data_IF_980652806219
#
_entry.id   IF_980652806219
#
_cell.length_a   1.000
_cell.length_b   1.000
_cell.length_c   1.000
_cell.angle_alpha   90.00
_cell.angle_beta   90.00
_cell.angle_gamma   90.00
#
_symmetry.space_group_name_H-M   'P 1'
#
loop_
_entity.id
_entity.type
_entity.pdbx_description
1 polymer ?
#
# COMPACT_ATOMS: atom_id res chain seq x y z
N UNK A 1 -24.78 8.54 -25.21
CA UNK A 1 -24.13 7.20 -25.13
C UNK A 1 -22.73 7.34 -24.55
N UNK A 2 -22.51 7.52 -23.60
CA UNK A 2 -20.46 7.41 -23.24
C UNK A 2 -19.84 6.23 -24.34
N UNK A 3 -19.36 6.59 -25.05
CA UNK A 3 -18.78 5.76 -25.40
C UNK A 3 -17.59 4.59 -25.00
N UNK A 4 -17.83 3.59 -24.86
CA UNK A 4 -16.22 3.22 -23.96
C UNK A 4 -15.36 3.10 -25.22
N UNK A 5 -14.12 3.49 -24.31
CA UNK A 5 -12.94 3.87 -24.86
C UNK A 5 -12.20 2.47 -24.27
N UNK A 6 -11.50 1.52 -25.04
CA UNK A 6 -10.80 0.79 -24.03
C UNK A 6 -9.68 1.34 -23.04
N UNK A 7 -9.89 0.43 -22.20
CA UNK A 7 -8.78 1.23 -20.87
C UNK A 7 -7.32 0.56 -22.08
N UNK A 8 -6.68 1.29 -21.37
CA UNK A 8 -4.93 1.35 -22.17
C UNK A 8 -4.56 0.08 -21.78
N UNK A 9 -4.29 -0.62 -22.64
CA UNK A 9 -3.30 -1.93 -22.07
C UNK A 9 -2.22 -2.09 -21.04
N UNK A 10 -2.09 -2.70 -20.33
CA UNK A 10 -1.52 -3.22 -18.94
C UNK A 10 -0.71 -3.77 -19.32
N UNK A 11 0.65 -2.99 -19.73
CA UNK A 11 2.16 -3.65 -19.99
C UNK A 11 3.20 -3.68 -19.03
N UNK A 12 3.17 -3.26 -18.03
CA UNK A 12 3.72 -2.67 -16.73
C UNK A 12 2.91 -2.70 -15.44
N UNK A 13 3.56 -3.46 -14.32
CA UNK A 13 3.17 -3.29 -13.15
C UNK A 13 2.37 -1.71 -12.40
N UNK A 14 3.43 -0.87 -13.19
CA UNK A 14 2.93 0.77 -13.39
C UNK A 14 2.12 1.27 -14.03
N UNK A 15 1.17 0.26 -14.67
CA UNK A 15 -0.11 0.72 -15.39
C UNK A 15 -0.91 0.83 -14.62
N UNK A 16 -0.74 -0.41 -13.24
CA UNK A 16 -1.62 -0.98 -12.47
C UNK A 16 -2.11 0.57 -11.59
N UNK A 17 -3.30 0.60 -11.65
CA UNK A 17 -3.92 1.72 -10.34
C UNK A 17 -3.43 1.13 -9.44
N UNK A 18 -3.95 0.46 -8.48
CA UNK A 18 -3.24 -0.21 -7.32
C UNK A 18 -1.98 -0.45 -6.96
N UNK A 19 -0.78 -0.11 -8.29
CA UNK A 19 0.46 0.23 -7.95
C UNK A 19 0.57 1.40 -7.33
N UNK A 20 0.21 2.64 -8.69
CA UNK A 20 0.18 3.91 -8.66
C UNK A 20 -0.19 4.46 -7.52
N UNK A 21 -1.49 3.89 -6.63
CA UNK A 21 -2.34 4.18 -5.21
C UNK A 21 -1.29 3.84 -3.96
N UNK A 22 -0.71 2.86 -4.26
CA UNK A 22 0.54 2.17 -3.18
C UNK A 22 1.70 3.22 -3.05
N UNK A 23 1.77 3.14 -4.17
CA UNK A 23 3.47 3.99 -4.06
C UNK A 23 3.15 5.25 -3.58
N UNK A 24 2.31 6.37 -4.56
CA UNK A 24 1.64 7.54 -3.92
C UNK A 24 1.58 7.56 -2.11
N UNK A 25 0.77 6.42 -1.33
CA UNK A 25 0.53 6.39 -0.04
C UNK A 25 1.97 5.53 0.80
N UNK A 26 2.75 5.06 0.05
CA UNK A 26 4.06 4.88 0.70
C UNK A 26 5.19 6.29 0.95
N UNK A 27 4.82 6.93 -0.34
CA UNK A 27 5.73 8.40 -0.55
C UNK A 27 4.91 9.11 0.63
N UNK A 28 4.08 9.18 0.89
CA UNK A 28 3.44 10.03 1.39
C UNK A 28 4.00 10.07 3.08
N UNK A 29 3.34 8.35 3.38
CA UNK A 29 3.58 8.29 4.84
C UNK A 29 5.39 8.28 5.28
N UNK A 30 5.90 7.51 4.31
CA UNK A 30 7.49 7.40 4.36
C UNK A 30 8.09 8.81 4.50
N UNK A 31 7.56 10.07 3.75
CA UNK A 31 8.19 11.32 3.63
C UNK A 31 7.66 11.72 5.32
N UNK A 32 6.43 11.73 5.43
CA UNK A 32 6.21 12.13 6.83
C UNK A 32 6.78 11.61 8.21
N UNK A 33 7.12 10.67 8.04
CA UNK A 33 7.54 9.65 9.31
C UNK A 33 9.38 10.59 9.20
N UNK A 34 9.78 11.23 7.84
CA UNK A 34 11.31 11.51 8.06
C UNK A 34 11.24 12.76 8.26
N UNK A 35 10.19 13.31 8.04
CA UNK A 35 10.23 15.18 8.34
C UNK A 35 10.04 14.89 10.10
N UNK A 36 8.78 14.21 10.32
CA UNK A 36 8.66 14.28 11.84
C UNK A 36 10.08 13.75 12.95
N UNK A 37 10.53 12.87 12.05
CA UNK A 37 11.59 12.14 13.15
C UNK A 37 12.69 13.26 13.01
N UNK A 38 13.04 13.90 11.71
CA UNK A 38 14.46 15.28 11.91
C UNK A 38 13.68 15.85 12.91
N UNK A 39 12.56 16.68 12.65
CA UNK A 39 11.85 17.85 13.63
C UNK A 39 12.23 16.80 15.28
N UNK A 40 12.14 15.71 15.53
CA UNK A 40 12.08 15.12 17.15
C UNK A 40 13.58 14.90 17.31
N UNK A 41 14.81 14.78 16.38
CA UNK A 41 16.40 15.15 16.28
C UNK A 41 16.81 15.77 17.27
N UNK A 42 16.18 16.75 17.87
CA UNK A 42 16.26 18.54 18.42
C UNK A 42 15.93 18.15 19.81
N UNK A 43 15.13 16.76 20.05
CA UNK A 43 14.92 16.24 21.20
C UNK A 43 14.82 14.93 21.72
N UNK A 44 14.93 14.00 22.83
CA UNK A 44 14.83 12.58 22.88
C UNK A 44 13.91 12.04 22.14
N UNK A 45 14.08 11.43 21.26
CA UNK A 45 13.16 10.14 20.42
C UNK A 45 13.16 8.97 21.43
N UNK A 46 12.04 8.30 21.67
CA UNK A 46 11.87 6.79 22.32
C UNK A 46 11.87 6.07 21.48
N UNK A 47 12.57 4.66 22.12
CA UNK A 47 12.86 3.60 21.29
C UNK A 47 11.33 3.75 21.01
N UNK A 48 10.02 3.16 21.67
CA UNK A 48 9.11 2.66 21.13
C UNK A 48 8.63 3.57 19.88
N UNK A 49 9.00 5.26 19.26
CA UNK A 49 8.28 5.60 18.59
C UNK A 49 9.61 5.09 16.86
N UNK A 50 10.16 4.82 17.60
CA UNK A 50 11.24 4.26 16.56
C UNK A 50 11.02 2.99 16.02
N UNK A 51 10.44 2.04 16.99
CA UNK A 51 9.99 0.86 16.48
C UNK A 51 8.81 1.02 15.85
N UNK A 52 7.73 2.11 15.97
CA UNK A 52 6.51 2.14 15.26
C UNK A 52 6.93 2.88 14.32
N UNK A 53 7.41 3.65 13.78
CA UNK A 53 7.94 4.46 12.89
C UNK A 53 8.35 3.57 12.04
N UNK A 54 9.38 2.28 12.40
CA UNK A 54 9.89 1.35 11.65
C UNK A 54 9.19 0.40 10.26
N UNK A 55 8.08 -0.03 11.56
CA UNK A 55 6.89 -1.18 11.11
C UNK A 55 6.08 -0.54 10.33
N UNK A 56 6.01 0.66 10.46
CA UNK A 56 4.86 1.39 9.67
C UNK A 56 5.59 1.29 8.53
N UNK A 57 6.78 2.62 8.46
CA UNK A 57 7.67 2.22 7.06
C UNK A 57 7.91 1.02 6.12
N UNK A 58 8.15 -0.32 7.30
CA UNK A 58 8.12 -1.40 6.49
C UNK A 58 7.08 -2.00 5.71
N UNK A 59 5.67 -1.70 6.33
CA UNK A 59 4.66 -2.03 6.06
C UNK A 59 4.03 -1.58 4.55
N UNK A 60 4.36 -0.59 4.64
CA UNK A 60 3.91 0.86 3.37
C UNK A 60 4.48 0.53 2.29
N UNK A 61 5.74 0.18 2.49
CA UNK A 61 6.87 0.04 1.39
C UNK A 61 6.87 -1.56 1.21
N UNK A 62 6.41 -2.75 1.37
CA UNK A 62 6.03 -3.87 1.12
C UNK A 62 4.96 -4.08 0.21
N UNK A 63 3.88 -3.19 0.39
CA UNK A 63 2.03 -2.96 -0.47
C UNK A 63 2.83 -2.74 -2.02
N UNK A 64 3.54 -1.84 -2.35
CA UNK A 64 3.40 -1.82 -3.91
C UNK A 64 4.85 -2.49 -4.35
N UNK A 65 5.97 -2.88 -3.68
CA UNK A 65 6.66 -4.04 -3.60
C UNK A 65 6.19 -5.80 -4.08
N UNK A 66 5.29 -5.80 -3.62
CA UNK A 66 4.22 -7.31 -3.62
C UNK A 66 3.27 -6.89 -4.62
N UNK A 67 2.86 -5.69 -4.79
CA UNK A 67 2.04 -5.89 -6.83
C UNK A 67 2.60 -5.86 -7.10
N UNK A 68 3.91 -5.34 -7.13
CA UNK A 68 4.77 -5.38 -8.71
C UNK A 68 5.59 -6.65 -8.87
N UNK A 69 5.53 -7.45 -7.33
CA UNK A 69 6.05 -9.03 -7.24
C UNK A 69 5.09 -10.04 -8.32
N UNK A 70 3.96 -9.67 -7.40
CA UNK A 70 2.57 -10.42 -7.58
C UNK A 70 2.38 -10.20 -9.46
N UNK A 71 2.46 -8.98 -10.06
CA UNK A 71 2.35 -8.86 -11.62
C UNK A 71 3.30 -9.72 -11.95
N UNK A 72 4.74 -9.54 -12.10
CA UNK A 72 5.77 -10.72 -12.40
C UNK A 72 5.49 -11.91 -12.71
N UNK A 73 4.74 -12.71 -11.49
CA UNK A 73 4.14 -13.77 -11.50
C UNK A 73 3.01 -13.97 -11.91
N UNK A 74 2.32 -13.47 -12.39
CA UNK A 74 0.95 -13.42 -12.48
C UNK A 74 0.69 -14.48 -13.91
N UNK A 75 1.81 -15.23 -14.89
CA UNK A 75 1.03 -16.00 -16.11
C UNK A 75 2.53 -16.98 -15.57
N UNK A 76 3.29 -16.91 -15.00
CA UNK A 76 4.55 -18.32 -14.19
C UNK A 76 4.25 -19.06 -13.24
N UNK A 77 3.28 -18.17 -12.16
CA UNK A 77 2.86 -19.06 -10.62
C UNK A 77 2.04 -17.82 -10.39
N UNK A 78 0.91 -18.64 -10.74
CA UNK A 78 -0.32 -18.25 -10.33
C UNK A 78 -0.80 -18.34 -9.07
N UNK A 79 -0.65 -19.26 -8.06
CA UNK A 79 -1.00 -19.45 -6.60
C UNK A 79 0.02 -18.68 -6.37
N UNK A 80 1.36 -18.86 -6.08
CA UNK A 80 2.25 -17.53 -6.16
C UNK A 80 1.69 -16.01 -6.51
N UNK A 81 1.77 -15.93 -7.33
CA UNK A 81 1.01 -14.19 -7.43
C UNK A 81 -0.58 -14.30 -6.42
N UNK A 82 -1.03 -15.02 -6.99
CA UNK A 82 -2.47 -14.84 -6.01
C UNK A 82 -1.92 -14.46 -3.92
N UNK A 83 -0.88 -15.15 -3.90
CA UNK A 83 -0.44 -15.34 -2.52
C UNK A 83 0.10 -13.81 -2.28
N UNK A 84 1.01 -13.46 -2.78
CA UNK A 84 1.62 -12.11 -3.17
C UNK A 84 0.79 -11.01 -2.98
N UNK A 85 -0.55 -10.98 -3.70
CA UNK A 85 -1.58 -10.49 -3.81
C UNK A 85 -2.18 -10.00 -2.06
N UNK A 86 -2.39 -11.28 -1.54
CA UNK A 86 -3.23 -11.71 -0.15
C UNK A 86 -1.99 -11.10 0.58
N UNK A 87 -1.07 -10.84 0.52
CA UNK A 87 0.43 -10.54 1.78
C UNK A 87 0.22 -8.95 1.41
N UNK A 88 0.19 -8.33 0.30
CA UNK A 88 -0.29 -6.94 -0.43
C UNK A 88 -1.08 -6.21 0.65
N UNK A 89 -2.56 -7.07 0.67
CA UNK A 89 -3.86 -6.98 0.90
C UNK A 89 -3.69 -6.83 2.92
N UNK A 90 -2.83 -7.82 3.27
CA UNK A 90 -2.48 -8.24 4.99
C UNK A 90 -2.11 -7.17 5.59
N UNK A 91 -0.60 -6.40 4.74
CA UNK A 91 0.53 -5.04 4.58
C UNK A 91 -0.53 -3.73 4.28
N UNK A 92 -1.46 -4.29 4.14
CA UNK A 92 -2.62 -2.53 3.84
C UNK A 92 -3.09 -2.61 5.20
N UNK A 93 -4.25 -3.63 5.97
CA UNK A 93 -4.64 -3.84 7.13
C UNK A 93 -3.53 -3.16 8.01
N UNK A 94 -2.44 -4.21 8.22
CA UNK A 94 -1.17 -3.77 9.41
C UNK A 94 -0.71 -2.45 9.47
N UNK A 95 -0.94 -1.87 7.65
CA UNK A 95 -0.10 -0.37 7.77
C UNK A 95 -1.20 0.36 8.41
N UNK A 96 -2.49 0.01 8.69
CA UNK A 96 -3.57 1.10 9.15
C UNK A 96 -3.33 0.93 10.61
N UNK A 97 -3.52 -0.17 11.17
CA UNK A 97 -2.81 -0.38 12.49
C UNK A 97 -1.38 0.39 13.01
N UNK A 98 -0.52 0.38 12.29
CA UNK A 98 0.34 1.46 12.80
C UNK A 98 0.42 2.57 12.06
N UNK A 99 -0.65 3.09 11.25
CA UNK A 99 -0.87 4.27 11.29
C UNK A 99 -1.51 5.00 12.58
N UNK A 100 -2.57 4.35 12.95
CA UNK A 100 -3.28 4.95 13.98
C UNK A 100 -2.37 4.44 15.73
N UNK A 101 -1.28 3.97 15.45
CA UNK A 101 -0.25 3.75 16.79
C UNK A 101 0.36 4.90 16.59
N UNK A 102 1.73 5.02 15.31
CA UNK A 102 2.02 6.29 15.02
C UNK A 102 1.35 7.73 15.49
N UNK A 103 -0.05 7.70 15.30
CA UNK A 103 -0.89 9.45 15.33
C UNK A 103 -1.04 9.20 16.90
N UNK A 104 -1.25 7.82 17.60
CA UNK A 104 -1.66 8.15 19.03
C UNK A 104 -0.92 8.00 19.79
N UNK A 105 0.05 7.40 19.62
CA UNK A 105 1.46 6.92 20.43
C UNK A 105 2.60 8.16 19.79
N UNK A 106 2.99 8.32 18.65
CA UNK A 106 4.14 8.65 18.18
C UNK A 106 4.01 10.32 17.78
N UNK A 107 3.26 10.76 17.40
CA UNK A 107 2.77 12.27 16.85
C UNK A 107 3.07 13.14 17.45
N UNK A 108 3.74 13.82 16.85
CA UNK A 108 4.26 15.45 17.12
C UNK A 108 3.80 16.45 16.49
N UNK A 109 2.43 16.79 16.26
CA UNK A 109 1.89 17.63 15.77
C UNK A 109 1.88 17.42 14.00
N UNK A 110 1.75 16.00 13.75
CA UNK A 110 1.25 15.85 12.12
C UNK A 110 -0.52 16.02 12.52
N UNK A 111 -1.30 16.51 11.92
CA UNK A 111 -2.58 17.16 11.11
C UNK A 111 -3.50 15.62 11.43
N UNK A 112 -4.46 15.48 12.02
CA UNK A 112 -5.19 14.37 11.75
C UNK A 112 -5.93 13.68 10.64
N UNK A 113 -6.03 14.66 10.10
CA UNK A 113 -6.76 14.70 8.64
C UNK A 113 -5.83 13.82 7.71
N UNK A 114 -4.27 13.54 7.62
CA UNK A 114 -3.72 13.17 7.03
C UNK A 114 -3.75 11.79 7.40
N UNK A 115 -3.59 11.31 8.33
CA UNK A 115 -3.97 10.20 9.21
C UNK A 115 -5.39 9.20 8.44
N UNK A 116 -6.48 10.45 8.43
CA UNK A 116 -7.51 9.74 8.25
C UNK A 116 -7.42 9.40 6.67
N UNK A 117 -6.93 10.45 5.94
CA UNK A 117 -6.96 10.44 4.58
C UNK A 117 -5.65 8.85 4.35
N UNK A 118 -4.82 8.63 4.71
CA UNK A 118 -3.93 7.29 4.38
C UNK A 118 -4.65 6.36 4.74
N UNK A 119 -5.29 6.36 6.24
CA UNK A 119 -6.26 5.09 6.24
C UNK A 119 -7.41 5.02 5.27
N UNK A 120 -8.14 5.60 4.75
CA UNK A 120 -8.78 5.68 3.78
C UNK A 120 -8.51 4.93 2.63
N UNK A 121 -7.09 5.95 2.34
CA UNK A 121 -6.71 5.33 1.07
C UNK A 121 -5.89 3.56 0.99
N UNK A 122 -5.81 3.08 1.79
CA UNK A 122 -5.04 2.13 2.51
C UNK A 122 -6.04 0.79 2.17
N UNK A 123 -7.49 1.57 2.82
CA UNK A 123 -8.13 0.57 3.30
C UNK A 123 -9.37 0.32 1.23
N UNK A 124 -8.87 1.29 0.80
CA UNK A 124 -9.48 1.35 -0.48
C UNK A 124 -8.68 0.51 -1.65
N UNK A 125 -7.48 0.67 -1.36
CA UNK A 125 -6.47 0.08 -2.03
C UNK A 125 -6.37 -1.38 -1.49
N UNK A 126 -6.73 -1.58 -0.50
CA UNK A 126 -7.23 -3.21 -0.48
C UNK A 126 -7.95 -3.57 -1.24
N UNK A 127 -9.26 -2.54 -1.66
CA UNK A 127 -10.83 -3.03 -1.77
C UNK A 127 -9.85 -3.05 -3.37
N UNK A 128 -9.50 -2.69 -4.00
CA UNK A 128 -9.12 -2.19 -5.28
C UNK A 128 -7.80 -3.34 -5.40
N UNK A 129 -7.22 -3.80 -4.62
CA UNK A 129 -6.19 -4.84 -4.69
C UNK A 129 -6.95 -6.70 -4.86
N UNK A 130 -7.89 -6.82 -4.29
CA UNK A 130 -8.71 -7.75 -3.98
C UNK A 130 -9.80 -7.81 -5.24
N UNK A 131 -10.20 -6.76 -5.89
CA UNK A 131 -10.78 -6.62 -7.59
C UNK A 131 -9.83 -7.29 -8.34
N UNK A 132 -8.59 -6.43 -8.63
CA UNK A 132 -7.21 -7.17 -9.21
C UNK A 132 -7.46 -8.58 -9.26
N UNK A 133 -7.27 -9.14 -7.69
CA UNK A 133 -7.00 -10.67 -7.31
C UNK A 133 -7.85 -11.40 -8.22
N UNK A 134 -9.58 -11.16 -8.21
CA UNK A 134 -10.45 -11.56 -8.85
C UNK A 134 -10.25 -11.86 -10.46
N UNK A 135 -10.28 -10.36 -10.22
CA UNK A 135 -9.76 -9.78 -12.46
C UNK A 135 -9.22 -11.18 -13.34
N UNK A 136 -7.42 -11.29 -12.32
CA UNK A 136 -6.59 -12.60 -12.51
C UNK A 136 -7.09 -13.29 -12.49
N UNK A 137 -7.76 -13.79 -11.67
CA UNK A 137 -8.68 -15.21 -11.18
C UNK A 137 -9.47 -15.58 -12.38
N UNK A 138 -10.36 -14.52 -13.06
CA UNK A 138 -11.58 -14.40 -14.27
C UNK A 138 -10.84 -14.88 -15.63
N UNK A 139 -9.98 -13.75 -16.20
CA UNK A 139 -9.43 -14.15 -17.68
C UNK A 139 -8.70 -15.30 -17.65
N UNK A 140 -8.44 -16.06 -16.74
CA UNK A 140 -8.22 -17.21 -16.54
C UNK A 140 -8.93 -18.45 -17.12
N UNK A 141 -10.46 -18.22 -15.94
CA UNK A 141 -11.46 -19.92 -16.56
C UNK A 141 -12.05 -19.10 -18.20
N UNK A 142 -11.57 -17.81 -18.18
CA UNK A 142 -12.46 -17.65 -19.64
C UNK A 142 -11.25 -18.28 -21.16
N UNK A 143 -10.53 -18.54 -20.75
CA UNK A 143 -9.54 -19.11 -21.60
C UNK A 143 -9.06 -20.44 -21.20
N UNK A 144 -10.18 -21.07 -21.29
CA UNK A 144 -9.50 -22.59 -21.98
C UNK A 144 -10.77 -23.30 -22.90
#
# INVERSE_FOLDING_TARGET
MKGYYPKRPVKSFQDLEVYQRALAICVAVVRQITQDSAKKKSGKQSEIDTLVATELTHRVMKIPLQIAQAHSWRFADQAKAQQTLEEAMTNCNLAVVYLEQYRDICNAGIETEFFEEQIKGLVGLRQKTLYLQRSWKKFIGEKR
#
